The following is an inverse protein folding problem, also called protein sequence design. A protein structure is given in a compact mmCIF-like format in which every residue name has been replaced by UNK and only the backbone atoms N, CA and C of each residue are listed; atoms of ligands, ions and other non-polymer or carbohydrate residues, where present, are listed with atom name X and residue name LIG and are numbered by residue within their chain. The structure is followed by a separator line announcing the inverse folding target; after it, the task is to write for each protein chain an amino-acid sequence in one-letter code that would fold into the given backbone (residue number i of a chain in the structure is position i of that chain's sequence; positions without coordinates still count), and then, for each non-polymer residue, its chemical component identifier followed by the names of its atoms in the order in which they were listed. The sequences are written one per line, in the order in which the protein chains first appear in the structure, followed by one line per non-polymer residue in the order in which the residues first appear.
data_IF_209912210190
#
_entry.id   IF_209912210190
#
_cell.length_a   1.000
_cell.length_b   1.000
_cell.length_c   1.000
_cell.angle_alpha   90.00
_cell.angle_beta   90.00
_cell.angle_gamma   90.00
#
_symmetry.space_group_name_H-M   'P 1'
#
loop_
_entity.id
_entity.type
_entity.pdbx_description
1 polymer ?
#
# COMPACT_ATOMS: atom_id res chain seq x y z
N UNK A 1 34.29 17.25 -5.61
CA UNK A 1 34.52 15.95 -6.08
C UNK A 1 32.63 15.49 -6.47
N UNK A 2 32.77 15.65 -7.66
CA UNK A 2 31.49 15.35 -8.72
C UNK A 2 30.54 14.50 -7.53
N UNK A 3 29.52 15.17 -7.52
CA UNK A 3 28.06 14.79 -7.49
C UNK A 3 27.67 13.90 -8.43
N UNK A 4 28.19 11.94 -7.85
CA UNK A 4 27.40 11.30 -8.71
C UNK A 4 26.20 10.98 -8.30
N UNK A 5 25.00 11.90 -8.68
CA UNK A 5 24.02 10.92 -9.15
C UNK A 5 23.10 10.10 -8.80
N UNK A 6 23.51 9.57 -7.56
CA UNK A 6 22.34 8.36 -7.50
C UNK A 6 21.33 8.14 -7.44
N UNK A 7 20.67 8.04 -8.51
CA UNK A 7 19.23 7.63 -8.74
C UNK A 7 18.81 6.53 -8.13
N UNK A 8 18.33 7.13 -6.98
CA UNK A 8 17.65 6.43 -6.21
C UNK A 8 15.78 6.34 -6.10
N UNK A 9 15.06 5.09 -6.47
CA UNK A 9 13.99 4.90 -6.79
C UNK A 9 13.34 4.55 -5.57
N UNK A 10 12.00 5.17 -5.25
CA UNK A 10 10.86 5.28 -4.50
C UNK A 10 10.12 4.56 -5.00
N UNK A 11 9.37 3.49 -4.56
CA UNK A 11 8.13 2.54 -5.03
C UNK A 11 7.27 2.67 -3.69
N UNK A 12 6.15 3.30 -3.68
CA UNK A 12 5.39 3.48 -3.05
C UNK A 12 4.22 2.56 -3.42
N UNK A 13 3.74 1.33 -2.78
CA UNK A 13 2.74 0.29 -3.23
C UNK A 13 1.22 0.22 -2.12
N UNK A 14 0.15 0.68 -2.64
CA UNK A 14 -1.04 0.41 -2.52
C UNK A 14 -2.08 -0.29 -2.83
N UNK A 15 -2.23 -1.85 -2.07
CA UNK A 15 -3.59 -2.35 -2.33
C UNK A 15 -4.44 -2.43 -1.24
N UNK A 16 -5.56 -3.08 -1.34
CA UNK A 16 -6.81 -3.47 -0.48
C UNK A 16 -6.34 -4.58 0.05
N UNK A 17 -6.08 -5.38 -1.16
CA UNK A 17 -5.41 -7.31 -0.56
C UNK A 17 -3.88 -7.10 -0.07
N UNK A 18 -3.94 -7.58 1.12
CA UNK A 18 -2.45 -7.84 1.78
C UNK A 18 -1.33 -8.43 0.82
N UNK A 19 -2.60 -9.80 0.35
CA UNK A 19 -1.60 -11.00 -0.30
C UNK A 19 -0.75 -10.57 -1.33
N UNK A 20 -1.79 -9.86 -2.11
CA UNK A 20 -1.36 -9.64 -4.23
C UNK A 20 -0.31 -8.07 -3.28
N UNK A 21 -0.43 -7.77 -2.47
CA UNK A 21 0.61 -6.71 -2.31
C UNK A 21 2.14 -7.40 -2.51
N UNK A 22 2.25 -8.41 -0.74
CA UNK A 22 3.03 -9.01 -0.05
C UNK A 22 4.06 -10.10 -1.34
N UNK A 23 3.21 -10.62 -2.46
CA UNK A 23 3.42 -11.14 -3.56
C UNK A 23 4.39 -10.23 -4.53
N UNK A 24 3.38 -9.00 -4.56
CA UNK A 24 4.10 -7.98 -6.01
C UNK A 24 5.62 -7.29 -5.30
N UNK A 25 5.67 -7.32 -4.08
CA UNK A 25 6.74 -6.62 -3.12
C UNK A 25 7.68 -7.67 -3.46
N UNK A 26 7.55 -8.89 -3.21
CA UNK A 26 8.82 -10.34 -3.45
C UNK A 26 8.96 -10.26 -4.71
N UNK A 27 8.60 -10.49 -5.74
CA UNK A 27 8.88 -9.90 -6.98
C UNK A 27 9.28 -9.20 -7.63
N UNK A 28 9.44 -7.96 -7.31
CA UNK A 28 9.80 -6.76 -7.35
C UNK A 28 11.39 -6.88 -6.36
N UNK A 29 11.34 -7.25 -5.34
CA UNK A 29 12.98 -7.37 -4.63
C UNK A 29 13.46 -8.35 -5.23
N UNK A 30 12.81 -9.64 -5.48
CA UNK A 30 14.31 -10.52 -6.20
C UNK A 30 14.49 -10.18 -7.47
N UNK A 31 13.89 -9.22 -8.29
CA UNK A 31 14.43 -8.74 -9.50
C UNK A 31 15.00 -7.82 -9.72
N UNK A 32 15.11 -6.69 -8.21
CA UNK A 32 16.48 -5.92 -7.81
C UNK A 32 17.56 -6.89 -7.58
N UNK A 33 17.27 -7.25 -6.75
CA UNK A 33 18.54 -8.46 -6.47
C UNK A 33 19.36 -9.15 -7.27
N UNK A 34 18.48 -9.50 -8.49
CA UNK A 34 18.87 -10.47 -9.58
C UNK A 34 19.91 -9.28 -10.62
N UNK A 35 18.74 -8.14 -10.48
CA UNK A 35 20.09 -6.93 -11.57
C UNK A 35 20.92 -6.33 -10.70
N UNK A 36 21.62 -6.67 -9.46
CA UNK A 36 22.33 -6.42 -8.54
C UNK A 36 22.15 -4.93 -7.92
N UNK A 37 20.88 -4.46 -8.28
CA UNK A 37 20.48 -3.15 -7.15
C UNK A 37 20.15 -3.16 -5.78
N UNK A 38 20.78 -2.27 -4.97
CA UNK A 38 20.98 -2.50 -3.45
C UNK A 38 19.43 -1.97 -3.15
N UNK A 39 18.88 -2.88 -2.55
CA UNK A 39 17.69 -2.74 -2.39
C UNK A 39 17.34 -2.62 -0.85
N UNK A 40 16.67 -1.68 -0.47
CA UNK A 40 15.97 -1.32 1.33
C UNK A 40 14.96 -2.30 1.31
N UNK A 41 14.29 -3.34 2.09
CA UNK A 41 13.52 -4.33 1.62
C UNK A 41 12.38 -3.28 2.17
N UNK A 42 11.20 -4.55 1.86
CA UNK A 42 9.32 -3.67 1.89
C UNK A 42 9.43 -2.83 2.77
N UNK A 43 9.43 -2.05 3.27
CA UNK A 43 9.27 -1.34 4.75
C UNK A 43 8.01 -1.10 4.83
N UNK A 44 7.01 -1.86 5.49
CA UNK A 44 5.63 -1.65 5.85
C UNK A 44 4.85 -0.29 6.42
N UNK A 45 4.21 0.26 5.77
CA UNK A 45 3.82 1.96 6.40
C UNK A 45 2.38 1.56 6.58
N UNK A 46 1.87 2.61 7.45
CA UNK A 46 0.51 2.33 8.38
C UNK A 46 -0.52 2.80 7.37
N UNK A 47 -1.68 1.48 7.62
CA UNK A 47 -2.21 1.26 6.60
C UNK A 47 -3.24 2.68 6.76
N UNK A 48 -4.02 3.09 5.71
CA UNK A 48 -5.10 3.64 5.73
C UNK A 48 -6.48 3.49 5.48
N UNK A 49 -6.84 3.49 6.87
CA UNK A 49 -8.74 2.81 7.30
C UNK A 49 -9.45 4.13 6.92
N UNK A 50 -10.13 3.83 6.15
CA UNK A 50 -11.58 5.01 6.16
C UNK A 50 -12.76 4.18 6.17
N UNK A 51 -13.49 4.98 6.90
CA UNK A 51 -14.86 3.87 7.45
C UNK A 51 -15.75 4.95 7.23
N UNK A 52 -17.22 4.47 6.77
CA UNK A 52 -18.55 5.11 6.44
C UNK A 52 -19.78 4.62 7.01
N UNK A 53 -20.36 5.35 7.99
CA UNK A 53 -21.46 5.01 8.13
C UNK A 53 -22.37 5.37 7.36
N UNK A 54 -23.48 4.89 6.68
CA UNK A 54 -24.68 4.90 5.84
C UNK A 54 -26.04 4.34 6.76
N UNK A 55 -26.61 5.15 6.33
CA UNK A 55 -28.70 4.63 7.04
C UNK A 55 -28.93 3.49 6.21
N UNK A 56 -28.95 2.26 6.25
CA UNK A 56 -29.99 1.02 5.69
C UNK A 56 -30.98 1.65 4.91
N UNK A 57 -32.22 2.66 6.07
CA UNK A 57 -33.32 2.68 5.46
C UNK A 57 -33.31 4.08 5.27
N UNK A 58 -34.20 4.30 3.65
CA UNK A 58 -34.00 5.67 3.12
C UNK A 58 -35.01 6.49 3.66
N UNK A 59 -36.25 6.13 5.20
CA UNK A 59 -37.24 6.86 5.70
C UNK A 59 -36.69 6.36 7.03
N UNK A 60 -36.97 7.13 7.93
CA UNK A 60 -37.24 7.16 9.03
C UNK A 60 -36.43 6.57 10.15
N UNK A 61 -35.94 5.63 9.69
CA UNK A 61 -34.63 4.85 10.59
C UNK A 61 -33.74 5.01 10.44
N UNK A 62 -32.84 5.78 11.78
CA UNK A 62 -31.63 6.95 11.51
C UNK A 62 -31.33 5.82 12.70
N UNK A 63 -31.49 4.59 13.72
CA UNK A 63 -30.68 4.45 14.25
C UNK A 63 -30.42 2.76 13.86
N UNK A 64 -31.09 2.60 12.67
CA UNK A 64 -30.29 1.65 11.94
C UNK A 64 -29.05 1.89 10.64
N UNK A 65 -28.00 1.76 11.42
CA UNK A 65 -26.69 1.82 10.20
C UNK A 65 -25.90 0.69 10.06
N UNK A 66 -25.04 1.14 8.68
CA UNK A 66 -24.16 0.25 8.57
C UNK A 66 -23.01 0.77 8.44
N UNK A 67 -22.07 0.30 8.64
CA UNK A 67 -20.61 0.44 8.90
C UNK A 67 -19.46 -0.37 7.70
N UNK A 68 -18.63 0.52 6.72
CA UNK A 68 -18.44 0.11 6.34
C UNK A 68 -16.73 0.94 6.13
#
# INVERSE_FOLDING_TARGET
MADASQKRFRIRMEAFDHSVLDQSALEIVDTAKRTGAEVHGPIPLPTRIERYTVLRSPHIDKKSREQF
#
